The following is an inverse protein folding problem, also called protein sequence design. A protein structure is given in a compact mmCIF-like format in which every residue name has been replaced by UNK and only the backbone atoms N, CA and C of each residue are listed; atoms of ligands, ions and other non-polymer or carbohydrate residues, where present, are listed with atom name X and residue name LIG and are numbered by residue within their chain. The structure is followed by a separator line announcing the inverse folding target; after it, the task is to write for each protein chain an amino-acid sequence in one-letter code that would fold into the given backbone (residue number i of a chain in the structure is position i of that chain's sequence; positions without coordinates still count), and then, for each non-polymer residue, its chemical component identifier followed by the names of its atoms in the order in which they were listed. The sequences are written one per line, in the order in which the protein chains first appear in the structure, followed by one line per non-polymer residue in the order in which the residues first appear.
data_IF_453121202934
#
_entry.id   IF_453121202934
#
_cell.length_a   1.000
_cell.length_b   1.000
_cell.length_c   1.000
_cell.angle_alpha   90.00
_cell.angle_beta   90.00
_cell.angle_gamma   90.00
#
_symmetry.space_group_name_H-M   'P 1'
#
loop_
_entity.id
_entity.type
_entity.pdbx_description
1 polymer ?
#
# COMPACT_ATOMS: atom_id res chain seq x y z
N UNK A 1 13.70 21.40 -10.26
CA UNK A 1 14.88 19.97 -9.90
C UNK A 1 13.44 18.73 -9.80
N UNK A 2 13.84 18.04 -10.42
CA UNK A 2 13.18 16.63 -10.44
C UNK A 2 13.08 16.48 -8.66
N UNK A 3 12.19 15.83 -8.05
CA UNK A 3 12.13 15.21 -6.59
C UNK A 3 12.03 16.27 -5.92
N UNK A 4 11.67 17.30 -5.93
CA UNK A 4 11.26 18.65 -5.00
C UNK A 4 9.67 18.52 -4.32
N UNK A 5 9.30 17.71 -5.07
CA UNK A 5 7.93 17.84 -4.68
C UNK A 5 7.67 16.32 -2.97
N UNK A 6 8.34 15.55 -2.66
CA UNK A 6 8.40 14.85 -1.90
C UNK A 6 7.32 13.89 -2.00
N UNK A 7 7.15 13.71 -3.12
CA UNK A 7 5.58 12.94 -3.41
C UNK A 7 5.91 11.71 -4.10
N UNK A 8 7.53 10.96 -4.19
CA UNK A 8 7.60 9.62 -4.43
C UNK A 8 6.97 8.72 -4.50
N UNK A 9 6.12 7.83 -5.54
CA UNK A 9 5.07 6.98 -5.60
C UNK A 9 5.62 5.87 -6.08
N UNK A 10 4.71 4.47 -5.88
CA UNK A 10 4.57 3.65 -6.69
C UNK A 10 5.56 2.09 -6.72
N UNK A 11 6.86 2.92 -5.82
CA UNK A 11 7.67 1.97 -5.49
C UNK A 11 7.65 0.17 -5.52
N UNK A 12 6.53 0.46 -4.59
CA UNK A 12 5.60 -0.81 -4.23
C UNK A 12 4.67 -0.90 -5.12
N UNK A 13 4.14 -0.66 -6.25
CA UNK A 13 3.22 -0.86 -6.57
C UNK A 13 1.89 -1.05 -6.38
N UNK A 14 0.32 -0.76 -5.92
CA UNK A 14 -0.70 -1.83 -5.67
C UNK A 14 -0.89 -2.59 -6.81
N UNK A 15 -1.82 -3.84 -7.22
CA UNK A 15 -2.36 -4.08 -8.37
C UNK A 15 -2.98 -5.10 -8.70
N UNK A 16 -3.87 -5.75 -8.99
CA UNK A 16 -4.52 -7.17 -9.20
C UNK A 16 -3.72 -8.27 -9.25
N UNK A 17 -2.58 -8.06 -10.27
CA UNK A 17 -1.47 -9.33 -10.70
C UNK A 17 -0.48 -9.22 -9.82
N UNK A 18 0.34 -10.06 -8.58
CA UNK A 18 1.20 -10.45 -8.37
C UNK A 18 2.69 -10.29 -9.52
N UNK A 19 2.36 -10.42 -10.59
CA UNK A 19 3.70 -10.69 -11.65
C UNK A 19 3.75 -8.85 -11.95
N UNK A 20 3.11 -8.13 -11.56
CA UNK A 20 3.21 -6.60 -12.88
C UNK A 20 3.30 -5.92 -10.60
N UNK A 21 2.84 -6.33 -9.76
CA UNK A 21 2.46 -5.00 -8.98
C UNK A 21 3.23 -6.35 -7.40
N UNK A 22 3.02 -5.35 -6.64
CA UNK A 22 3.83 -5.70 -5.13
C UNK A 22 3.09 -6.06 -4.01
N UNK A 23 1.64 -5.11 -3.88
CA UNK A 23 0.84 -5.61 -3.05
C UNK A 23 -0.45 -5.65 -3.55
N UNK A 24 -1.14 -5.82 -3.10
CA UNK A 24 -2.98 -6.11 -3.47
C UNK A 24 -3.52 -4.83 -2.90
N UNK A 25 -4.93 -5.10 -2.99
CA UNK A 25 -6.12 -4.21 -2.57
C UNK A 25 -6.13 -3.60 -1.40
N UNK A 26 -5.61 -4.65 -0.26
CA UNK A 26 -5.46 -4.49 1.37
C UNK A 26 -4.27 -4.14 1.71
N UNK A 27 -3.20 -3.64 0.60
CA UNK A 27 -1.79 -2.99 1.27
C UNK A 27 -1.01 -4.36 1.65
N UNK A 28 -1.42 -5.77 1.21
CA UNK A 28 -0.86 -6.44 1.56
C UNK A 28 0.37 -7.17 0.64
N UNK A 29 1.45 -7.64 0.97
CA UNK A 29 2.58 -7.77 -0.08
C UNK A 29 1.93 -9.58 -0.48
N UNK A 30 1.63 -9.52 -2.01
CA UNK A 30 1.09 -10.73 -2.94
C UNK A 30 1.41 -12.49 -2.43
N UNK A 31 3.44 -11.84 -1.81
CA UNK A 31 3.83 -13.62 -1.67
C UNK A 31 4.02 -13.74 -0.16
N UNK A 32 3.84 -12.74 0.71
CA UNK A 32 3.96 -12.43 2.15
C UNK A 32 3.17 -11.66 2.94
N UNK A 33 2.11 -12.73 3.49
CA UNK A 33 0.54 -12.71 3.64
C UNK A 33 0.37 -11.78 5.23
N UNK A 34 1.66 -11.88 6.12
CA UNK A 34 1.99 -11.11 7.41
C UNK A 34 2.93 -10.08 6.81
N UNK A 35 3.08 -9.19 5.68
CA UNK A 35 3.86 -8.32 5.84
C UNK A 35 2.83 -7.07 4.90
N UNK A 36 3.21 -5.84 5.17
CA UNK A 36 1.61 -4.50 4.89
C UNK A 36 2.65 -3.41 4.14
N UNK A 37 2.84 -2.71 3.23
CA UNK A 37 3.45 -1.51 2.58
C UNK A 37 2.21 -0.29 2.42
N UNK A 38 2.01 0.70 3.39
CA UNK A 38 1.18 1.57 3.43
C UNK A 38 1.49 2.96 3.33
N UNK A 39 2.74 3.45 2.97
CA UNK A 39 3.64 4.74 3.01
C UNK A 39 3.23 4.99 1.05
N UNK A 40 3.81 6.16 0.46
CA UNK A 40 3.41 6.22 -0.83
C UNK A 40 3.81 5.20 -1.68
N UNK A 41 4.78 4.29 -1.40
CA UNK A 41 5.21 2.86 -2.58
C UNK A 41 4.23 2.47 -3.01
N UNK A 42 2.73 2.12 -2.46
CA UNK A 42 1.58 0.97 -2.80
C UNK A 42 0.84 2.22 -3.77
N UNK A 43 1.64 3.51 -4.03
CA UNK A 43 0.34 4.45 -4.79
C UNK A 43 0.50 3.65 -6.32
N UNK A 44 -0.95 3.53 -6.94
CA UNK A 44 -0.22 3.21 -8.67
C UNK A 44 -0.29 4.49 -9.51
N UNK A 45 -0.93 5.18 -9.24
CA UNK A 45 -0.41 6.30 -9.50
C UNK A 45 -0.11 7.74 -8.88
N UNK A 46 0.64 9.16 -9.81
CA UNK A 46 1.13 9.73 -8.76
C UNK A 46 -0.50 11.26 -8.26
N UNK A 47 -0.43 11.82 -7.77
CA UNK A 47 -1.77 12.67 -7.32
C UNK A 47 -1.35 14.37 -7.23
N UNK A 48 -1.82 14.98 -8.24
CA UNK A 48 -1.44 16.54 -7.62
C UNK A 48 -2.01 16.92 -6.83
N UNK A 49 -2.42 16.86 -5.62
CA UNK A 49 -2.78 17.19 -4.31
C UNK A 49 -1.46 16.39 -3.13
N UNK A 50 -1.79 16.71 -1.86
CA UNK A 50 -0.71 16.29 -1.00
C UNK A 50 -1.56 14.67 -0.78
N UNK A 51 -1.01 13.93 -0.87
CA UNK A 51 -1.28 12.54 -0.05
C UNK A 51 -1.56 12.07 1.02
N UNK A 52 -0.97 12.82 1.93
CA UNK A 52 -0.85 12.36 3.52
C UNK A 52 -2.46 11.57 3.80
N UNK A 53 -3.25 12.42 3.72
CA UNK A 53 -4.48 11.63 4.03
C UNK A 53 -4.90 10.75 3.84
N UNK A 54 -4.43 10.52 2.42
CA UNK A 54 -5.00 9.35 1.54
C UNK A 54 -3.99 7.59 2.14
N UNK A 55 -2.13 7.79 2.09
CA UNK A 55 -1.65 7.36 3.40
C UNK A 55 -2.60 7.02 4.56
N UNK A 56 -2.78 7.71 4.88
CA UNK A 56 -3.26 7.65 6.34
C UNK A 56 -4.78 6.83 6.12
N UNK A 57 -5.85 7.03 5.45
CA UNK A 57 -6.85 6.31 5.19
C UNK A 57 -6.21 4.61 4.40
N UNK A 58 -5.65 4.59 3.89
CA UNK A 58 -5.39 3.34 3.42
C UNK A 58 -4.41 2.60 4.56
N UNK A 59 -3.56 3.13 5.35
CA UNK A 59 -2.73 2.67 6.26
C UNK A 59 -4.09 2.06 7.44
N UNK A 60 -5.09 2.85 7.71
CA UNK A 60 -6.26 2.15 8.86
C UNK A 60 -6.85 1.67 8.19
N UNK A 61 -6.90 1.21 6.94
CA UNK A 61 -7.69 0.04 6.61
C UNK A 61 -7.10 -1.45 6.22
N UNK A 62 -5.82 -1.12 5.90
CA UNK A 62 -4.41 -2.27 5.48
C UNK A 62 -4.73 -3.06 7.39
N UNK A 63 -4.52 -2.07 8.46
CA UNK A 63 -4.03 -2.98 9.51
C UNK A 63 -5.63 -3.04 10.21
N UNK A 64 -6.43 -2.79 9.70
CA UNK A 64 -7.86 -4.00 9.98
C UNK A 64 -8.04 -4.64 9.56
N UNK A 65 -7.62 -4.97 8.70
CA UNK A 65 -7.45 -6.26 7.61
C UNK A 65 -6.46 -7.24 7.89
N UNK A 66 -4.97 -6.43 8.01
CA UNK A 66 -4.47 -7.12 9.34
C UNK A 66 -4.52 -8.20 10.69
N UNK A 67 -5.48 -6.84 11.36
CA UNK A 67 -5.89 -7.64 12.71
C UNK A 67 -7.11 -8.52 12.19
N UNK A 68 -8.16 -8.24 11.32
CA UNK A 68 -9.07 -9.65 10.78
C UNK A 68 -8.40 -10.86 10.62
N UNK A 69 -6.73 -10.49 9.71
CA UNK A 69 -6.68 -12.13 9.13
C UNK A 69 -5.93 -12.66 10.51
N UNK A 70 -5.60 -11.80 11.57
CA UNK A 70 -4.47 -12.48 12.30
C UNK A 70 -5.61 -12.96 13.31
N UNK A 71 -6.91 -12.54 13.84
CA UNK A 71 -7.77 -13.30 14.85
C UNK A 71 -8.45 -14.75 14.17
N UNK A 72 -8.37 -14.49 12.42
CA UNK A 72 -8.83 -15.82 11.93
C UNK A 72 -7.37 -17.23 11.55
N UNK A 73 -6.75 -17.01 12.04
CA UNK A 73 -5.06 -17.37 12.10
C UNK A 73 -4.97 -17.87 10.64
N UNK A 74 -4.79 -16.64 9.63
CA UNK A 74 -4.47 -16.97 8.51
C UNK A 74 -3.13 -16.42 8.14
N UNK A 75 -2.68 -15.47 8.83
CA UNK A 75 -1.49 -15.05 9.45
C UNK A 75 -0.63 -14.48 10.27
#
# INVERSE_FOLDING_TARGET
ALGLGIHEMGTARMGLDPKTSVVNGNNQVHTCKNVYVTDGAFMASASCVNPSLTYMAFTARAANHAAQELKKGNI
#
